data_IF_109754917613
#
_entry.id   IF_109754917613
#
_cell.length_a   1.000
_cell.length_b   1.000
_cell.length_c   1.000
_cell.angle_alpha   90.00
_cell.angle_beta   90.00
_cell.angle_gamma   90.00
#
_symmetry.space_group_name_H-M   'P 1'
#
loop_
_entity.id
_entity.type
_entity.pdbx_description
1 polymer ?
#
# COMPACT_ATOMS: atom_id res chain seq x y z
N UNK A 1 14.90 16.58 1.57
CA UNK A 1 13.73 15.82 0.70
C UNK A 1 13.53 14.36 1.47
N UNK A 2 12.33 13.99 1.76
CA UNK A 2 12.17 12.30 2.21
C UNK A 2 12.40 11.54 0.79
N UNK A 3 13.20 10.47 0.61
CA UNK A 3 13.46 9.72 -0.17
C UNK A 3 12.53 8.53 -0.27
N UNK A 4 11.54 8.76 -1.46
CA UNK A 4 10.56 7.25 -1.31
C UNK A 4 10.63 6.93 -2.61
N UNK A 5 10.71 5.83 -2.50
CA UNK A 5 10.70 4.51 -3.18
C UNK A 5 9.23 3.63 -3.18
N UNK A 6 8.91 3.47 -4.51
CA UNK A 6 8.11 2.43 -4.57
C UNK A 6 8.42 0.94 -5.49
N UNK A 7 7.84 -0.33 -5.16
CA UNK A 7 8.89 -1.53 -5.51
C UNK A 7 7.09 -2.31 -5.16
N UNK A 8 7.07 -2.93 -6.58
CA UNK A 8 5.85 -4.08 -6.36
C UNK A 8 6.82 -5.44 -5.76
N UNK A 9 6.01 -5.66 -4.48
CA UNK A 9 6.51 -6.91 -3.59
C UNK A 9 4.81 -8.00 -3.60
N UNK A 10 5.74 -9.28 -3.11
CA UNK A 10 4.57 -10.10 -2.67
C UNK A 10 4.13 -9.92 -0.91
N UNK A 11 3.25 -9.85 -0.56
CA UNK A 11 2.80 -9.34 1.23
C UNK A 11 1.89 -11.22 1.25
N UNK A 12 2.41 -11.85 1.97
CA UNK A 12 1.74 -11.89 2.99
C UNK A 12 0.12 -11.66 3.69
N UNK A 13 -1.25 -12.15 3.30
CA UNK A 13 -2.48 -11.19 3.54
C UNK A 13 -2.87 -11.93 5.50
N UNK A 14 -4.06 -11.34 5.25
CA UNK A 14 -4.89 -11.84 6.33
C UNK A 14 -5.04 -13.30 6.29
N UNK A 15 -5.20 -13.65 5.29
CA UNK A 15 -5.64 -14.90 5.05
C UNK A 15 -4.40 -16.01 5.03
N UNK A 16 -3.39 -15.44 5.53
CA UNK A 16 -2.27 -16.36 5.54
C UNK A 16 -1.59 -16.71 4.09
N UNK A 17 -2.28 -16.60 2.65
CA UNK A 17 -2.24 -16.27 1.47
C UNK A 17 -1.33 -15.30 1.10
N UNK A 18 -0.25 -15.18 -0.17
CA UNK A 18 0.66 -14.57 -1.00
C UNK A 18 -0.02 -13.82 -1.82
N UNK A 19 -0.07 -12.49 -2.06
CA UNK A 19 -1.16 -11.06 -2.57
C UNK A 19 0.14 -10.71 -3.10
N UNK A 20 0.12 -9.97 -4.34
CA UNK A 20 0.74 -9.46 -4.97
C UNK A 20 0.27 -7.60 -4.09
N UNK A 21 1.54 -7.02 -3.92
CA UNK A 21 1.12 -5.33 -3.22
C UNK A 21 2.24 -4.26 -3.88
N UNK A 22 1.75 -3.35 -3.60
CA UNK A 22 2.73 -2.12 -3.49
C UNK A 22 3.56 -1.96 -2.45
N UNK A 23 4.79 -1.58 -2.90
CA UNK A 23 5.63 -1.42 -1.58
C UNK A 23 5.93 0.03 -1.53
N UNK A 24 5.50 1.12 -0.49
CA UNK A 24 6.19 2.04 -0.63
C UNK A 24 7.24 2.17 0.69
N UNK A 25 8.49 2.39 0.17
CA UNK A 25 9.60 2.97 1.40
C UNK A 25 10.27 4.56 1.76
N UNK A 26 9.66 4.95 3.02
CA UNK A 26 9.86 6.23 3.76
C UNK A 26 11.27 6.35 4.64
N UNK A 27 12.06 6.36 4.08
CA UNK A 27 12.77 6.11 5.35
C UNK A 27 13.46 5.09 5.77
N UNK A 28 13.41 4.67 7.13
CA UNK A 28 13.24 3.12 7.52
C UNK A 28 11.54 2.43 7.87
N UNK A 29 10.95 3.15 7.25
CA UNK A 29 9.38 2.23 7.10
C UNK A 29 8.98 2.21 6.08
N UNK A 30 7.90 0.59 5.98
CA UNK A 30 8.01 0.17 4.85
C UNK A 30 6.20 0.23 4.91
N UNK A 31 5.47 0.78 3.66
CA UNK A 31 4.23 0.79 3.68
C UNK A 31 3.33 0.02 2.27
N UNK A 32 2.82 -1.23 2.51
CA UNK A 32 2.27 -1.72 1.48
C UNK A 32 0.91 -1.51 1.81
N UNK A 33 0.22 -1.98 0.62
CA UNK A 33 -0.85 -1.37 0.15
C UNK A 33 -1.43 -2.87 -0.96
N UNK A 34 -2.65 -3.72 -0.57
CA UNK A 34 -2.82 -4.82 -1.68
C UNK A 34 -3.89 -5.45 -0.82
N UNK A 35 -4.26 -6.43 -2.05
CA UNK A 35 -6.26 -6.67 -1.80
C UNK A 35 -5.98 -7.99 -0.84
N UNK A 36 -6.47 -8.91 0.15
CA UNK A 36 -6.74 -9.65 0.58
C UNK A 36 -7.86 -10.43 0.24
N UNK A 37 -8.52 -11.52 0.74
CA UNK A 37 -9.63 -12.08 0.46
C UNK A 37 -11.03 -11.58 1.69
N UNK A 38 -10.31 -10.75 2.65
CA UNK A 38 -10.81 -9.72 3.40
C UNK A 38 -11.06 -8.28 2.81
N UNK A 39 -10.47 -7.64 1.87
CA UNK A 39 -10.64 -6.54 0.90
C UNK A 39 -9.43 -6.09 1.00
N UNK A 40 -8.96 -4.64 0.77
CA UNK A 40 -8.18 -3.74 0.72
C UNK A 40 -8.10 -3.95 1.71
N UNK A 41 -6.27 -3.64 1.76
CA UNK A 41 -5.06 -3.78 3.32
C UNK A 41 -4.17 -2.90 3.20
N UNK A 42 -4.09 -1.81 4.04
CA UNK A 42 -2.83 -1.11 4.64
C UNK A 42 -2.15 -2.13 5.54
N UNK A 43 -0.79 -2.02 5.31
CA UNK A 43 0.08 -2.48 6.35
C UNK A 43 1.18 -1.54 6.60
N UNK A 44 1.94 -1.30 7.51
CA UNK A 44 3.07 -0.48 8.00
C UNK A 44 4.39 -1.46 8.65
N UNK A 45 5.32 -1.83 8.25
CA UNK A 45 6.16 -2.49 8.68
C UNK A 45 7.33 -1.54 9.13
N UNK A 46 7.93 -1.76 10.35
CA UNK A 46 9.00 -1.16 10.78
C UNK A 46 10.32 -2.25 11.26
N UNK A 47 10.72 -1.59 12.14
CA UNK A 47 12.15 -3.02 12.54
C UNK A 47 11.73 -3.11 13.77
N UNK A 48 10.73 -2.67 14.37
CA UNK A 48 10.02 -3.58 15.52
C UNK A 48 9.05 -4.59 15.19
N UNK A 49 8.27 -4.56 13.97
CA UNK A 49 7.51 -5.57 13.66
C UNK A 49 6.64 -4.97 12.54
N UNK A 50 5.43 -5.56 12.01
CA UNK A 50 4.24 -4.95 11.18
C UNK A 50 2.84 -4.62 11.71
N UNK A 51 2.22 -3.95 11.29
CA UNK A 51 0.76 -3.50 11.65
C UNK A 51 -0.42 -3.47 10.61
N UNK A 52 -1.23 -3.88 10.65
CA UNK A 52 -2.96 -3.78 9.41
C UNK A 52 -2.87 -2.57 10.05
N UNK A 53 -3.46 -1.72 9.26
CA UNK A 53 -3.78 -0.27 9.61
C UNK A 53 -5.50 -0.36 8.81
N UNK A 54 -5.95 -0.07 9.77
CA UNK A 54 -7.80 -0.12 8.97
C UNK A 54 -7.74 1.64 8.12
N UNK A 55 -8.60 1.49 6.67
CA UNK A 55 -8.68 2.73 6.35
C UNK A 55 -8.99 3.76 6.64
N UNK A 56 -10.07 3.36 7.43
CA UNK A 56 -10.02 5.09 8.15
C UNK A 56 -9.26 5.67 9.08
N UNK A 57 -8.39 4.83 9.46
CA UNK A 57 -7.43 4.83 10.54
C UNK A 57 -6.14 5.76 9.00
N UNK A 58 -5.95 4.98 8.17
CA UNK A 58 -5.07 5.93 7.30
C UNK A 58 -5.57 6.83 6.80
N UNK A 59 -6.39 7.24 6.66
CA UNK A 59 -6.75 8.42 6.18
C UNK A 59 -7.11 9.60 7.11
N UNK A 60 -7.67 9.30 7.99
CA UNK A 60 -7.19 9.84 9.26
C UNK A 60 -5.99 10.29 10.16
N UNK A 61 -5.55 9.95 10.13
CA UNK A 61 -3.95 9.58 10.84
C UNK A 61 -2.74 9.71 9.72
N UNK A 62 -2.52 9.13 8.85
CA UNK A 62 -1.45 8.94 7.93
C UNK A 62 -2.08 9.62 6.70
N UNK A 63 -2.85 10.76 6.46
CA UNK A 63 -3.54 11.15 5.15
C UNK A 63 -1.94 11.17 3.76
N UNK A 64 -1.27 11.84 4.32
CA UNK A 64 -0.14 12.23 3.37
C UNK A 64 0.18 10.75 2.90
N UNK A 65 0.53 9.79 3.55
CA UNK A 65 1.01 7.85 3.20
C UNK A 65 0.08 7.44 2.30
N UNK A 66 -1.21 7.34 3.12
CA UNK A 66 -2.57 7.17 2.47
C UNK A 66 -2.62 7.85 0.66
N UNK A 67 -2.57 8.71 0.38
CA UNK A 67 -2.36 9.37 -0.40
C UNK A 67 -1.73 9.28 -1.40
N UNK A 68 -0.49 9.01 -1.37
CA UNK A 68 0.47 8.67 -1.84
C UNK A 68 0.28 7.60 -2.31
N UNK A 69 0.60 6.36 -1.60
CA UNK A 69 0.32 4.79 -2.07
C UNK A 69 -1.19 4.50 -2.10
N UNK A 70 -1.82 4.80 -2.24
CA UNK A 70 -3.39 4.43 -2.52
C UNK A 70 -3.38 5.32 -4.13
N UNK A 71 -2.71 6.68 -4.66
CA UNK A 71 -2.67 6.82 -5.69
C UNK A 71 -1.76 6.28 -6.89
N UNK A 72 -1.24 5.97 -5.93
CA UNK A 72 0.53 5.01 -6.97
C UNK A 72 -0.51 3.75 -7.10
N UNK A 73 -1.31 2.74 -6.13
CA UNK A 73 -1.31 1.71 -6.02
C UNK A 73 -3.10 1.88 -7.60
N UNK A 74 -4.06 2.81 -7.59
CA UNK A 74 -4.43 3.26 -8.62
C UNK A 74 -4.23 3.25 -9.64
N UNK A 75 -3.27 4.27 -10.18
CA UNK A 75 -2.29 3.90 -11.20
C UNK A 75 -2.03 2.36 -11.91
N UNK A 76 -1.41 1.90 -10.72
CA UNK A 76 -0.60 0.00 -11.34
C UNK A 76 -1.94 -0.45 -11.70
N UNK A 77 -3.07 -0.39 -10.78
CA UNK A 77 -4.63 -1.22 -11.37
C UNK A 77 -4.83 -1.35 -12.41
N UNK A 78 -5.02 0.02 -12.66
CA UNK A 78 -5.83 0.85 -14.09
C UNK A 78 -4.78 0.42 -15.03
N UNK A 79 -3.24 0.63 -15.42
CA UNK A 79 -2.73 0.08 -16.05
C UNK A 79 -2.57 -1.38 -16.55
N UNK A 80 -2.55 -2.16 -15.04
CA UNK A 80 -2.91 -3.62 -15.38
C UNK A 80 -4.49 -3.98 -16.10
N UNK A 81 -5.31 -3.16 -16.14
CA UNK A 81 -6.63 -4.00 -16.17
C UNK A 81 -6.57 -3.16 -17.67
N UNK A 82 -5.48 -2.34 -18.30
CA UNK A 82 -5.92 -1.44 -19.64
C UNK A 82 -6.58 -0.43 -19.42
N UNK A 83 -7.09 0.00 -17.95
CA UNK A 83 -7.93 1.35 -17.95
C UNK A 83 -6.32 2.47 -17.83
N UNK A 84 -7.08 3.69 -18.88
CA UNK A 84 -6.18 5.07 -18.71
C UNK A 84 -6.98 5.11 -16.90
N UNK A 85 -5.53 5.86 -16.49
CA UNK A 85 -5.42 6.16 -15.13
C UNK A 85 -6.07 7.60 -14.82
N UNK A 86 -7.74 7.07 -14.26
CA UNK A 86 -8.33 8.70 -13.79
C UNK A 86 -7.47 9.36 -12.83
N UNK A 87 -6.88 10.86 -13.05
CA UNK A 87 -6.50 11.91 -12.39
C UNK A 87 -7.60 12.01 -10.99
N UNK A 88 -6.70 11.94 -9.74
CA UNK A 88 -7.54 12.19 -8.71
C UNK A 88 -6.65 13.31 -7.69
#
# INVERSE_FOLDING_TARGET
MANVRFLLAVVKGRDGVNHPGLCMVVDNEKWFVFNDMLGFCFRRTTETGSEDIPVDEMKRKYAGIYRMIAGKWAQLTALLKGEEPKEF
#
